data_IF_102497924156
#
_entry.id   IF_102497924156
#
_cell.length_a   1.000
_cell.length_b   1.000
_cell.length_c   1.000
_cell.angle_alpha   90.00
_cell.angle_beta   90.00
_cell.angle_gamma   90.00
#
_symmetry.space_group_name_H-M   'P 1'
#
loop_
_entity.id
_entity.type
_entity.pdbx_description
1 polymer ?
#
# COMPACT_ATOMS: atom_id res chain seq x y z
N UNK A 1 22.02 -23.80 10.81
CA UNK A 1 21.17 -23.72 9.29
C UNK A 1 19.73 -24.21 9.47
N UNK A 2 19.24 -23.06 10.12
CA UNK A 2 17.57 -23.07 10.19
C UNK A 2 17.26 -21.65 9.96
N UNK A 3 16.38 -21.12 8.84
CA UNK A 3 16.08 -20.12 8.37
C UNK A 3 15.46 -19.33 9.33
N UNK A 4 15.86 -17.44 9.28
CA UNK A 4 15.04 -16.66 10.18
C UNK A 4 13.47 -16.22 9.10
N UNK A 5 11.81 -16.34 10.51
CA UNK A 5 11.38 -15.85 10.06
C UNK A 5 10.94 -14.65 10.38
N UNK A 6 11.17 -13.77 10.26
CA UNK A 6 10.45 -12.10 10.35
C UNK A 6 8.91 -12.03 9.20
N UNK A 7 7.98 -12.69 9.81
CA UNK A 7 6.67 -12.21 9.31
C UNK A 7 7.02 -10.43 8.85
N UNK A 8 7.10 -10.26 7.84
CA UNK A 8 6.91 -8.86 7.71
C UNK A 8 5.03 -8.66 7.96
N UNK A 9 4.79 -7.76 8.38
CA UNK A 9 3.31 -7.54 8.78
C UNK A 9 3.16 -5.85 7.30
N UNK A 10 2.47 -6.76 6.09
CA UNK A 10 2.39 -5.68 5.42
C UNK A 10 0.72 -5.08 5.21
N UNK A 11 0.37 -4.02 4.78
CA UNK A 11 -0.57 -3.05 5.34
C UNK A 11 -1.18 -2.84 3.96
N UNK A 12 -2.21 -3.08 3.90
CA UNK A 12 -3.56 -2.86 2.24
C UNK A 12 -3.01 -0.74 2.12
N UNK A 13 -2.31 -1.07 0.75
CA UNK A 13 -2.26 -0.03 0.47
C UNK A 13 -3.34 0.29 -1.13
N UNK A 14 -4.21 1.10 -1.05
CA UNK A 14 -5.71 1.55 -2.03
C UNK A 14 -5.52 2.83 -2.35
N UNK A 15 -6.14 3.34 -3.67
CA UNK A 15 -6.23 4.96 -5.05
C UNK A 15 -5.22 4.89 -5.58
N UNK A 16 -3.99 4.26 -5.39
CA UNK A 16 -3.18 4.96 -6.26
C UNK A 16 -2.29 6.35 -5.65
N UNK A 17 -1.60 7.02 -6.91
CA UNK A 17 -1.16 8.32 -5.89
C UNK A 17 -1.16 9.30 -7.49
N UNK A 18 -0.61 10.23 -7.36
CA UNK A 18 -0.18 11.29 -8.13
C UNK A 18 0.24 10.89 -9.69
N UNK A 19 1.42 10.05 -8.83
CA UNK A 19 2.55 9.27 -9.85
C UNK A 19 2.02 8.27 -10.89
N UNK A 20 0.95 7.74 -10.87
CA UNK A 20 0.32 6.84 -11.72
C UNK A 20 0.03 6.77 -12.62
N UNK A 21 0.56 5.97 -13.42
CA UNK A 21 0.44 6.67 -15.42
C UNK A 21 0.36 4.64 -16.00
N UNK A 22 -0.76 4.88 -16.92
CA UNK A 22 -0.85 3.82 -17.72
C UNK A 22 -0.11 2.99 -18.41
N UNK A 23 1.21 3.66 -18.35
CA UNK A 23 2.62 2.91 -18.92
C UNK A 23 3.50 2.01 -17.91
N UNK A 24 2.92 2.08 -16.81
CA UNK A 24 3.77 1.44 -15.66
C UNK A 24 2.87 1.34 -14.61
N UNK A 25 1.74 1.68 -13.90
CA UNK A 25 1.56 1.60 -12.77
C UNK A 25 -0.17 2.03 -12.46
N UNK A 26 -0.88 1.15 -13.23
CA UNK A 26 -2.71 1.14 -13.52
C UNK A 26 -3.35 0.80 -11.84
N UNK A 27 -2.59 1.60 -10.93
CA UNK A 27 -3.45 0.93 -9.47
C UNK A 27 -4.20 1.94 -9.51
N UNK A 28 -4.25 3.44 -9.94
CA UNK A 28 -5.45 4.02 -9.34
C UNK A 28 -6.82 3.47 -9.62
N UNK A 29 -7.26 2.27 -10.70
CA UNK A 29 -8.23 1.60 -10.57
C UNK A 29 -8.80 1.25 -9.10
N UNK A 30 -10.29 1.25 -8.77
CA UNK A 30 -10.66 0.92 -7.68
C UNK A 30 -10.31 -0.59 -7.14
N UNK A 31 -9.85 -1.82 -8.01
CA UNK A 31 -9.25 -2.69 -7.85
C UNK A 31 -7.75 -3.26 -7.70
N UNK A 32 -7.41 -1.72 -8.11
CA UNK A 32 -5.80 -1.51 -7.99
C UNK A 32 -5.56 -1.78 -6.37
N UNK A 33 -4.37 -2.79 -6.35
CA UNK A 33 -4.36 -3.01 -5.04
C UNK A 33 -2.50 -2.99 -4.71
N UNK A 34 -1.76 -2.32 -3.52
CA UNK A 34 -0.57 -2.40 -3.15
C UNK A 34 -0.62 -2.88 -1.92
N UNK A 35 0.77 -3.08 -1.34
CA UNK A 35 0.81 -3.50 0.37
C UNK A 35 2.33 -2.61 0.72
N UNK A 36 2.25 -2.15 1.64
CA UNK A 36 3.58 -2.12 2.12
C UNK A 36 3.38 -2.32 3.85
N UNK A 37 5.29 -2.18 4.38
CA UNK A 37 5.44 -2.39 6.04
C UNK A 37 4.67 -1.09 6.05
N UNK A 38 4.36 -1.42 8.09
CA UNK A 38 4.06 -0.33 9.28
C UNK A 38 4.90 1.29 8.61
N UNK A 39 6.06 0.81 8.77
CA UNK A 39 7.07 1.92 8.93
C UNK A 39 7.62 2.57 7.87
N UNK A 40 7.18 1.87 6.72
CA UNK A 40 7.44 2.77 5.37
C UNK A 40 6.67 3.85 4.99
N UNK A 41 7.38 4.92 4.93
CA UNK A 41 6.77 6.34 4.93
C UNK A 41 6.84 6.42 3.31
N UNK A 42 5.80 7.88 2.45
CA UNK A 42 6.68 8.29 1.19
C UNK A 42 5.76 9.17 0.76
N UNK A 43 5.67 10.64 0.37
CA UNK A 43 4.88 11.52 0.11
C UNK A 43 3.52 11.22 -0.80
N UNK A 44 3.33 10.07 -1.65
CA UNK A 44 2.50 9.79 -2.32
C UNK A 44 1.42 8.84 -1.81
N UNK A 45 1.88 8.59 -0.17
CA UNK A 45 0.97 7.73 0.90
C UNK A 45 0.20 8.08 1.80
N UNK A 46 -0.95 8.26 2.16
CA UNK A 46 -1.71 9.07 2.86
C UNK A 46 -2.81 7.89 3.34
N UNK A 47 -3.70 8.25 4.71
CA UNK A 47 -4.93 7.80 4.83
C UNK A 47 -6.23 8.02 5.14
N UNK A 48 -7.23 7.76 5.04
CA UNK A 48 -8.51 8.70 5.72
C UNK A 48 -9.27 6.95 6.53
N UNK A 49 -10.43 7.98 7.60
CA UNK A 49 -10.40 6.92 8.81
C UNK A 49 -11.95 6.94 8.49
N UNK A 50 -12.48 6.02 9.12
CA UNK A 50 -14.02 5.30 9.16
C UNK A 50 -14.60 5.27 10.70
N UNK A 51 -15.79 5.86 10.81
CA UNK A 51 -16.34 5.54 12.38
C UNK A 51 -17.70 4.78 11.93
N UNK A 52 -17.88 4.12 13.05
CA UNK A 52 -19.17 3.20 13.00
C UNK A 52 -20.37 4.76 13.47
N UNK A 53 -21.47 4.49 12.70
CA UNK A 53 -22.87 5.51 12.95
C UNK A 53 -23.84 4.71 14.13
#
# INVERSE_FOLDING_TARGET
>A
MIQNQQTHHLYSLRGGSFLCHESYCRRYRLAGRNSNTANSSSQNTGFRVAENI
#
